data_IF_433615481788
#
_entry.id   IF_433615481788
#
_cell.length_a   1.000
_cell.length_b   1.000
_cell.length_c   1.000
_cell.angle_alpha   90.00
_cell.angle_beta   90.00
_cell.angle_gamma   90.00
#
_symmetry.space_group_name_H-M   'P 1'
#
loop_
_entity.id
_entity.type
_entity.pdbx_description
1 polymer ?
#
# COMPACT_ATOMS: atom_id res chain seq x y z
N UNK A 1 -25.29 -16.68 -3.34
CA UNK A 1 -24.37 -16.04 -3.04
C UNK A 1 -24.13 -15.51 -1.68
N UNK A 2 -22.76 -15.62 -1.06
CA UNK A 2 -22.96 -15.06 0.25
C UNK A 2 -23.42 -13.64 0.44
N UNK A 3 -24.51 -13.24 1.19
CA UNK A 3 -24.91 -12.14 1.36
C UNK A 3 -23.78 -11.29 2.37
N UNK A 4 -22.96 -10.23 1.47
CA UNK A 4 -22.18 -9.43 1.87
C UNK A 4 -22.59 -8.52 2.76
N UNK A 5 -24.09 -8.01 3.20
CA UNK A 5 -24.79 -7.20 2.96
C UNK A 5 -24.12 -5.73 2.68
N UNK A 6 -23.69 -5.86 0.97
CA UNK A 6 -23.10 -4.95 0.26
C UNK A 6 -23.84 -3.83 -0.27
N UNK A 7 -24.34 -2.59 -0.33
CA UNK A 7 -25.16 -2.15 -0.67
C UNK A 7 -24.40 -0.76 -1.32
N UNK A 8 -25.17 -0.02 -2.57
CA UNK A 8 -23.96 0.96 -3.05
C UNK A 8 -24.95 1.65 -4.14
N UNK A 9 -24.59 2.79 -3.99
CA UNK A 9 -25.11 3.85 -5.30
C UNK A 9 -24.26 5.05 -5.94
N UNK A 10 -24.49 5.39 -7.08
CA UNK A 10 -23.54 6.61 -7.21
C UNK A 10 -24.65 7.63 -7.53
N UNK A 11 -24.34 8.73 -6.89
CA UNK A 11 -25.21 10.22 -7.40
C UNK A 11 -25.02 11.10 -8.14
N UNK A 12 -25.30 12.60 -8.02
CA UNK A 12 -25.38 12.87 -9.37
C UNK A 12 -23.91 13.83 -9.16
N UNK A 13 -23.24 13.65 -7.87
CA UNK A 13 -21.72 14.71 -7.96
C UNK A 13 -20.62 13.40 -8.40
N UNK A 14 -20.87 12.07 -8.93
CA UNK A 14 -20.21 11.26 -9.22
C UNK A 14 -19.66 10.06 -7.46
N UNK A 15 -19.91 10.68 -6.38
CA UNK A 15 -19.57 9.69 -5.49
C UNK A 15 -20.19 8.63 -5.47
N UNK A 16 -19.48 7.36 -5.31
CA UNK A 16 -19.59 6.27 -4.76
C UNK A 16 -20.05 5.92 -3.07
N UNK A 17 -21.19 6.14 -3.08
CA UNK A 17 -21.82 5.61 -1.41
C UNK A 17 -21.64 4.38 -1.27
N UNK A 18 -20.34 3.76 -0.41
CA UNK A 18 -20.46 2.64 -0.37
C UNK A 18 -21.43 2.19 1.58
N UNK A 19 -22.22 1.43 0.84
CA UNK A 19 -23.15 1.11 2.72
C UNK A 19 -24.05 -0.02 2.70
N UNK A 20 -24.81 -0.33 3.88
CA UNK A 20 -24.95 -1.74 3.99
C UNK A 20 -26.79 -1.80 3.48
N UNK A 21 -27.41 -3.37 3.72
CA UNK A 21 -28.77 -4.02 3.30
C UNK A 21 -29.11 -3.94 4.55
N UNK A 22 -29.54 -3.27 4.94
CA UNK A 22 -30.49 -2.78 6.66
C UNK A 22 -29.12 -2.42 7.85
N UNK A 23 -29.35 -3.14 8.84
CA UNK A 23 -28.25 -2.33 9.71
C UNK A 23 -27.00 -3.51 10.02
N UNK A 24 -26.74 -4.27 8.98
CA UNK A 24 -26.38 -5.38 9.00
C UNK A 24 -24.29 -4.67 8.81
N UNK A 25 -23.18 -5.17 8.86
CA UNK A 25 -22.31 -4.15 8.76
C UNK A 25 -21.53 -4.69 6.93
N UNK A 26 -21.50 -3.78 5.87
CA UNK A 26 -21.23 -4.34 4.83
C UNK A 26 -19.55 -5.09 4.82
N UNK A 27 -18.97 -5.62 3.55
CA UNK A 27 -18.07 -6.38 3.92
C UNK A 27 -17.57 -6.12 1.90
N UNK A 28 -16.03 -5.87 1.43
CA UNK A 28 -15.90 -6.04 0.64
C UNK A 28 -15.01 -7.52 0.38
N UNK A 29 -15.37 -8.62 0.02
CA UNK A 29 -14.74 -9.85 0.25
C UNK A 29 -14.36 -10.57 -0.55
N UNK A 30 -14.54 -10.41 -2.54
CA UNK A 30 -14.47 -10.90 -3.43
C UNK A 30 -14.40 -9.87 -4.62
N UNK A 31 -14.16 -10.83 -5.94
CA UNK A 31 -13.72 -9.51 -7.37
C UNK A 31 -15.36 -8.96 -7.73
N UNK A 32 -16.28 -9.41 -7.23
CA UNK A 32 -17.73 -8.72 -7.47
C UNK A 32 -17.84 -7.77 -7.17
N UNK A 33 -17.71 -7.63 -5.58
CA UNK A 33 -17.92 -6.55 -4.50
C UNK A 33 -16.62 -5.80 -4.88
N UNK A 34 -15.33 -6.25 -5.33
CA UNK A 34 -14.35 -4.79 -5.68
C UNK A 34 -14.56 -4.45 -7.25
N UNK A 35 -15.52 -4.81 -7.93
CA UNK A 35 -16.06 -4.66 -9.04
C UNK A 35 -16.32 -2.82 -9.02
N UNK A 36 -17.20 -2.49 -8.06
CA UNK A 36 -17.59 -1.46 -7.97
C UNK A 36 -16.52 -0.47 -7.63
N UNK A 37 -15.62 -0.53 -7.72
CA UNK A 37 -14.58 0.91 -7.69
C UNK A 37 -14.32 0.73 -9.10
N UNK A 38 -14.31 0.05 -10.15
CA UNK A 38 -14.26 -0.01 -11.19
C UNK A 38 -14.80 1.29 -12.33
N UNK A 39 -16.08 1.53 -11.88
CA UNK A 39 -16.97 2.44 -12.02
C UNK A 39 -16.50 4.22 -13.03
N UNK A 40 -16.38 3.89 -14.60
CA UNK A 40 -16.18 5.32 -15.24
C UNK A 40 -16.54 6.53 -15.05
N UNK A 41 -17.88 6.65 -14.43
CA UNK A 41 -18.74 7.42 -13.65
C UNK A 41 -18.57 7.86 -12.43
N UNK A 42 -17.88 7.29 -11.56
CA UNK A 42 -17.18 7.19 -10.03
C UNK A 42 -15.81 8.41 -10.14
N UNK A 43 -16.08 9.22 -9.40
CA UNK A 43 -14.67 10.35 -9.12
C UNK A 43 -14.34 10.19 -7.87
N UNK A 44 -15.30 9.95 -6.89
CA UNK A 44 -14.99 9.41 -5.18
C UNK A 44 -15.72 8.53 -4.49
N UNK A 45 -15.26 8.35 -2.99
CA UNK A 45 -15.46 7.05 -2.59
C UNK A 45 -15.65 7.65 -1.27
N UNK A 46 -17.18 7.31 -0.87
CA UNK A 46 -17.29 7.39 0.71
C UNK A 46 -17.63 6.36 1.03
N UNK A 47 -17.76 5.64 2.36
CA UNK A 47 -18.19 4.81 2.84
C UNK A 47 -19.28 4.76 4.24
N UNK A 48 -20.25 4.97 3.93
CA UNK A 48 -21.65 5.67 5.05
C UNK A 48 -21.57 4.96 6.03
N UNK A 49 -21.13 3.43 6.47
CA UNK A 49 -21.00 2.82 7.56
C UNK A 49 -19.95 2.20 7.80
N UNK A 50 -19.59 1.36 8.62
CA UNK A 50 -18.30 0.39 8.80
C UNK A 50 -17.86 -0.45 8.09
N UNK A 51 -17.43 -0.28 7.19
CA UNK A 51 -17.43 -1.26 6.16
C UNK A 51 -15.68 -2.78 6.48
N UNK A 52 -15.77 -3.31 6.51
CA UNK A 52 -14.77 -4.63 6.72
C UNK A 52 -14.39 -4.96 5.27
N UNK A 53 -13.21 -4.93 5.04
CA UNK A 53 -12.05 -5.65 3.94
C UNK A 53 -11.75 -6.86 4.22
N UNK A 54 -12.01 -7.69 3.67
CA UNK A 54 -12.20 -8.83 4.28
C UNK A 54 -11.05 -10.04 3.00
N UNK A 55 -10.38 -10.62 3.34
CA UNK A 55 -8.95 -11.60 2.34
C UNK A 55 -8.42 -11.16 0.95
N UNK A 56 -8.31 -11.55 0.25
CA UNK A 56 -7.86 -10.94 -0.92
C UNK A 56 -8.01 -9.60 -1.47
N UNK A 57 -8.01 -8.71 -1.36
CA UNK A 57 -7.80 -7.04 -1.66
C UNK A 57 -6.99 -7.09 -2.74
N UNK A 58 -6.45 -7.78 -3.73
CA UNK A 58 -5.64 -7.89 -4.70
C UNK A 58 -6.60 -6.76 -5.34
N UNK A 59 -5.66 -5.86 -6.38
CA UNK A 59 -6.57 -5.19 -7.58
C UNK A 59 -7.44 -4.29 -7.19
N UNK A 60 -8.08 -4.20 -5.54
CA UNK A 60 -9.21 -3.48 -5.79
C UNK A 60 -9.45 -2.15 -6.20
N UNK A 61 -8.28 -1.27 -5.99
CA UNK A 61 -8.41 0.05 -6.66
C UNK A 61 -7.47 0.29 -7.84
N UNK A 62 -7.15 -0.91 -8.69
CA UNK A 62 -5.57 -0.63 -9.54
C UNK A 62 -6.63 -0.07 -10.74
N UNK A 63 -6.20 0.25 -11.67
CA UNK A 63 -6.75 0.93 -13.08
C UNK A 63 -7.96 2.28 -12.57
N UNK A 64 -8.46 2.23 -11.66
CA UNK A 64 -9.34 2.81 -11.03
C UNK A 64 -8.76 4.55 -11.97
N UNK A 65 -10.20 5.19 -12.44
CA UNK A 65 -9.87 6.88 -12.51
C UNK A 65 -10.66 7.61 -11.13
N UNK A 66 -11.05 7.06 -10.27
CA UNK A 66 -11.30 7.55 -8.87
C UNK A 66 -10.18 8.11 -8.23
N UNK A 67 -10.47 9.42 -8.14
CA UNK A 67 -9.81 11.02 -7.27
C UNK A 67 -9.39 11.05 -5.86
N UNK A 68 -10.27 10.81 -5.00
CA UNK A 68 -10.73 10.22 -3.34
C UNK A 68 -11.14 9.28 -3.26
N UNK A 69 -10.51 9.12 -1.94
CA UNK A 69 -11.49 8.04 -1.27
C UNK A 69 -11.32 8.00 0.34
N UNK A 70 -12.32 7.90 1.21
CA UNK A 70 -12.10 8.35 1.93
C UNK A 70 -12.32 6.95 3.01
N UNK A 71 -11.41 6.84 3.72
CA UNK A 71 -11.32 5.22 3.74
C UNK A 71 -11.59 5.60 5.93
N UNK A 72 -11.92 6.44 5.92
CA UNK A 72 -11.96 6.66 8.12
C UNK A 72 -13.11 5.46 8.47
N UNK A 73 -14.31 4.88 7.91
CA UNK A 73 -14.81 3.95 8.31
C UNK A 73 -14.31 2.90 7.65
N UNK A 74 -13.04 2.37 7.32
CA UNK A 74 -12.44 0.88 6.55
C UNK A 74 -11.62 0.44 7.47
N UNK A 75 -12.48 -0.76 7.97
CA UNK A 75 -11.75 -2.06 8.67
C UNK A 75 -10.82 -2.80 8.06
N UNK A 76 -9.28 -3.01 7.67
CA UNK A 76 -8.68 -3.67 6.99
C UNK A 76 -7.65 -4.97 7.62
N UNK A 77 -8.42 -5.18 9.15
CA UNK A 77 -7.90 -6.54 10.16
C UNK A 77 -7.85 -7.94 9.43
N UNK A 78 -8.57 -7.66 8.80
CA UNK A 78 -8.87 -8.69 7.96
C UNK A 78 -8.25 -9.49 6.44
N UNK A 79 -7.27 -8.03 6.20
CA UNK A 79 -7.01 -8.43 4.95
C UNK A 79 -5.84 -9.08 4.71
N UNK A 80 -5.63 -9.87 3.92
CA UNK A 80 -4.47 -10.88 3.76
C UNK A 80 -3.99 -11.17 2.42
N UNK A 81 -3.94 -10.15 1.85
CA UNK A 81 -3.43 -9.61 0.67
C UNK A 81 -3.40 -8.53 -0.21
N UNK A 82 -2.84 -7.83 -0.35
CA UNK A 82 -2.94 -6.17 -1.03
C UNK A 82 -2.21 -6.05 -2.20
N UNK A 83 -1.92 -6.93 -3.45
CA UNK A 83 -1.10 -6.82 -4.36
C UNK A 83 -1.60 -5.96 -4.90
N UNK A 84 -1.13 -5.09 -6.04
CA UNK A 84 -1.55 -4.39 -6.68
C UNK A 84 -2.59 -3.42 -6.37
N UNK A 85 -2.72 -3.60 -5.13
CA UNK A 85 -4.52 -2.35 -4.57
C UNK A 85 -4.31 -0.75 -5.23
N UNK A 86 -3.22 -0.11 -5.25
CA UNK A 86 -3.63 1.10 -5.71
C UNK A 86 -2.70 0.85 -7.34
N UNK A 87 -2.30 0.02 -7.50
CA UNK A 87 -1.32 0.00 -9.10
C UNK A 87 -2.10 0.77 -10.17
N UNK A 88 -1.44 1.80 -10.72
CA UNK A 88 -1.91 2.69 -11.80
C UNK A 88 -3.53 3.67 -11.32
N UNK A 89 -3.05 3.94 -10.17
CA UNK A 89 -4.37 4.78 -10.06
C UNK A 89 -3.80 6.28 -9.92
N UNK A 90 -4.68 7.27 -10.43
CA UNK A 90 -4.66 8.91 -10.11
C UNK A 90 -5.13 9.73 -9.23
N UNK A 91 -5.14 8.80 -7.97
CA UNK A 91 -5.96 9.56 -7.01
C UNK A 91 -5.21 11.01 -6.23
N UNK A 92 -5.79 11.82 -5.65
CA UNK A 92 -5.21 13.14 -5.48
C UNK A 92 -4.46 13.11 -4.13
N UNK A 93 -5.28 12.29 -3.20
CA UNK A 93 -4.86 12.47 -1.84
C UNK A 93 -4.89 11.42 -0.89
N UNK A 94 -4.01 10.18 -0.49
CA UNK A 94 -4.53 9.16 -0.09
C UNK A 94 -3.70 8.81 1.16
N UNK A 95 -5.00 9.18 2.02
CA UNK A 95 -4.82 8.85 3.65
C UNK A 95 -5.15 7.54 3.92
N UNK A 96 -4.08 6.47 4.32
CA UNK A 96 -4.07 4.77 5.14
C UNK A 96 -3.54 4.43 5.94
N UNK A 97 -3.43 6.05 6.88
CA UNK A 97 -3.15 5.94 8.53
C UNK A 97 -4.16 4.92 9.47
N UNK A 98 -5.55 4.62 8.61
CA UNK A 98 -6.78 3.83 10.04
C UNK A 98 -5.96 2.46 9.21
N UNK A 99 -5.09 1.89 8.28
CA UNK A 99 -4.98 0.34 7.69
C UNK A 99 -4.53 -0.34 8.95
N UNK A 100 -5.14 -1.34 9.24
CA UNK A 100 -4.06 -1.86 10.04
C UNK A 100 -4.21 -3.59 8.91
N UNK A 101 -2.14 -3.70 8.82
CA UNK A 101 -1.67 -4.57 8.10
C UNK A 101 -1.05 -5.89 8.54
N UNK A 102 -1.22 -6.13 9.98
CA UNK A 102 -0.97 -7.05 10.79
C UNK A 102 -0.64 -8.32 9.85
N UNK A 103 -1.83 -8.75 9.32
CA UNK A 103 -2.06 -10.07 8.71
C UNK A 103 -1.89 -10.29 7.18
N UNK A 104 -1.79 -9.16 6.71
CA UNK A 104 -1.18 -9.07 5.40
C UNK A 104 0.01 -9.99 5.03
N UNK A 105 -0.07 -10.56 4.32
CA UNK A 105 1.15 -11.44 3.70
C UNK A 105 1.61 -11.41 2.47
N UNK A 106 1.52 -10.24 1.52
CA UNK A 106 1.81 -9.59 0.37
C UNK A 106 1.43 -8.41 -0.17
N UNK A 107 2.16 -7.68 -0.34
CA UNK A 107 2.19 -6.27 -1.08
C UNK A 107 2.89 -6.14 -2.33
N UNK A 108 2.70 -7.07 -3.30
CA UNK A 108 3.50 -6.55 -4.16
C UNK A 108 2.51 -5.78 -5.34
N UNK A 109 3.63 -5.17 -5.76
CA UNK A 109 3.25 -3.35 -6.75
C UNK A 109 2.10 -2.67 -6.48
N UNK A 110 1.67 -2.97 -5.00
CA UNK A 110 0.96 -2.08 -4.21
C UNK A 110 0.28 -0.56 -5.28
N UNK A 111 1.69 0.07 -4.85
CA UNK A 111 1.54 1.69 -5.73
C UNK A 111 2.41 1.77 -7.29
N UNK A 112 2.60 0.10 -7.80
CA UNK A 112 3.06 0.46 -9.09
C UNK A 112 2.84 1.52 -9.75
N UNK A 113 3.11 2.63 -10.45
CA UNK A 113 2.51 3.25 -11.13
C UNK A 113 1.71 4.61 -10.56
N UNK A 114 1.53 4.47 -9.38
CA UNK A 114 0.65 5.15 -9.07
C UNK A 114 0.79 6.67 -8.68
N UNK A 115 -0.02 7.57 -9.10
CA UNK A 115 0.50 9.20 -9.26
C UNK A 115 -1.25 10.25 -9.00
N UNK A 116 -0.45 11.35 -8.63
CA UNK A 116 -1.47 12.04 -8.29
C UNK A 116 -0.98 12.73 -6.80
N UNK A 117 -0.65 12.40 -6.22
CA UNK A 117 -0.07 12.43 -4.95
C UNK A 117 1.83 12.15 -4.85
N UNK A 118 2.18 13.19 -4.00
CA UNK A 118 4.15 13.19 -3.81
C UNK A 118 4.62 12.29 -2.89
N UNK A 119 3.59 12.38 -1.60
CA UNK A 119 3.99 12.07 -0.53
C UNK A 119 3.44 10.75 0.16
N UNK A 120 4.03 9.96 0.57
CA UNK A 120 3.10 8.91 1.11
C UNK A 120 3.33 8.28 2.67
N UNK A 121 2.64 8.47 3.86
CA UNK A 121 3.03 8.11 4.96
C UNK A 121 2.52 6.22 5.26
N UNK A 122 3.54 5.71 5.48
CA UNK A 122 3.16 4.60 5.91
C UNK A 122 3.63 3.70 6.86
N UNK A 123 4.04 4.43 7.77
CA UNK A 123 4.57 4.33 9.05
C UNK A 123 3.77 3.42 10.07
N UNK A 124 1.78 3.14 9.73
CA UNK A 124 1.46 2.53 10.46
C UNK A 124 1.43 1.14 10.05
N UNK A 125 1.78 0.83 8.58
CA UNK A 125 2.30 -0.58 8.05
C UNK A 125 3.18 -1.36 8.82
N UNK A 126 2.26 -2.31 9.76
CA UNK A 126 3.55 -4.01 10.02
C UNK A 126 3.27 -4.67 8.72
N UNK A 127 4.66 -4.96 8.56
CA UNK A 127 5.08 -5.76 7.69
C UNK A 127 5.82 -6.97 8.15
N UNK A 128 6.03 -7.13 9.15
CA UNK A 128 6.36 -8.64 9.39
C UNK A 128 6.10 -9.64 9.43
N UNK A 129 4.65 -9.70 8.54
CA UNK A 129 4.20 -11.11 8.42
C UNK A 129 4.23 -11.26 6.58
N UNK A 130 5.05 -9.75 6.06
CA UNK A 130 5.13 -9.65 4.42
C UNK A 130 5.77 -10.38 3.81
N UNK A 131 5.59 -11.39 3.20
CA UNK A 131 7.16 -11.72 2.49
C UNK A 131 7.31 -11.72 1.18
N UNK A 132 6.26 -10.64 0.31
CA UNK A 132 6.45 -10.24 -0.95
C UNK A 132 6.06 -8.74 -0.98
N UNK A 133 7.13 -8.16 -1.43
CA UNK A 133 6.94 -6.15 -1.81
C UNK A 133 7.56 -6.24 -3.58
N UNK A 134 7.62 -6.81 -4.01
CA UNK A 134 8.44 -6.90 -5.36
C UNK A 134 7.85 -5.37 -6.24
N UNK A 135 8.53 -4.81 -6.51
CA UNK A 135 8.30 -3.89 -7.77
C UNK A 135 6.99 -2.46 -6.70
N UNK A 136 6.70 -2.80 -5.14
CA UNK A 136 5.79 -1.88 -4.60
C UNK A 136 5.34 -0.35 -5.25
N UNK A 137 6.68 0.26 -5.47
CA UNK A 137 6.66 2.06 -5.80
C UNK A 137 7.11 1.88 -7.02
N UNK A 138 7.25 0.64 -8.18
CA UNK A 138 7.98 0.91 -9.27
C UNK A 138 7.32 1.79 -10.18
N UNK A 139 8.09 2.57 -10.97
CA UNK A 139 7.02 3.81 -11.82
C UNK A 139 6.57 4.72 -11.07
N UNK A 140 6.25 4.78 -9.61
CA UNK A 140 5.41 5.81 -9.11
C UNK A 140 6.27 7.00 -9.34
N UNK A 141 4.68 8.04 -8.59
CA UNK A 141 5.53 9.85 -8.84
C UNK A 141 5.79 10.38 -7.44
N UNK A 142 5.73 9.20 -6.35
CA UNK A 142 6.40 9.69 -5.07
C UNK A 142 7.32 10.27 -4.75
N UNK A 143 7.80 11.54 -4.18
CA UNK A 143 8.82 11.31 -3.98
C UNK A 143 9.36 11.55 -2.69
N UNK A 144 8.50 11.36 -1.57
CA UNK A 144 8.75 11.02 -0.19
C UNK A 144 7.80 9.75 0.39
N UNK A 145 8.37 8.93 0.77
CA UNK A 145 8.41 8.01 1.60
C UNK A 145 8.44 7.68 3.31
N UNK A 146 7.20 7.50 4.12
CA UNK A 146 7.92 7.21 5.32
C UNK A 146 7.36 5.65 5.60
N UNK A 147 8.75 5.04 5.65
CA UNK A 147 8.49 3.68 5.91
C UNK A 147 9.05 3.18 7.38
N UNK A 148 9.11 3.96 8.23
CA UNK A 148 9.40 3.83 9.62
C UNK A 148 9.66 2.54 10.24
N UNK A 149 8.59 1.83 10.15
CA UNK A 149 7.69 0.28 10.62
C UNK A 149 8.25 -0.50 9.51
N UNK A 150 8.55 -0.42 8.63
CA UNK A 150 8.92 -1.55 7.70
C UNK A 150 9.87 -2.37 8.17
N UNK A 151 9.92 -4.20 7.67
CA UNK A 151 10.58 -4.85 8.25
C UNK A 151 10.91 -5.80 7.10
N UNK A 152 12.36 -5.42 6.53
CA UNK A 152 12.56 -5.71 5.47
C UNK A 152 13.27 -7.56 4.94
N UNK A 153 13.42 -7.91 6.50
CA UNK A 153 14.15 -9.59 6.77
C UNK A 153 13.56 -10.19 6.04
N UNK A 154 12.01 -9.91 6.21
CA UNK A 154 11.03 -10.66 5.38
C UNK A 154 11.26 -11.36 3.92
N UNK A 155 12.00 -10.85 3.58
CA UNK A 155 12.26 -11.14 1.49
C UNK A 155 13.57 -11.64 1.43
N UNK A 156 13.35 -13.10 1.63
CA UNK A 156 14.42 -14.07 1.39
C UNK A 156 14.34 -14.62 0.05
N UNK A 157 15.52 -14.16 -0.90
CA UNK A 157 15.47 -14.63 -2.41
C UNK A 157 15.83 -13.36 -3.51
N UNK A 158 15.75 -13.83 -4.44
CA UNK A 158 15.62 -13.38 -5.69
C UNK A 158 14.28 -12.95 -6.34
N UNK A 159 13.82 -11.87 -6.65
CA UNK A 159 14.78 -10.08 -6.46
C UNK A 159 14.58 -9.87 -5.03
N UNK A 160 15.50 -8.95 -4.75
CA UNK A 160 15.72 -8.64 -3.33
C UNK A 160 15.02 -7.78 -3.07
N UNK A 161 15.55 -7.08 -2.03
CA UNK A 161 15.12 -5.70 -1.09
C UNK A 161 15.23 -4.35 -2.42
N UNK A 162 16.15 -4.43 -2.90
CA UNK A 162 16.24 -3.57 -4.05
C UNK A 162 14.79 -3.25 -5.22
N UNK A 163 14.18 -4.33 -5.20
CA UNK A 163 13.11 -4.68 -6.23
C UNK A 163 12.09 -3.72 -5.65
N UNK A 164 12.03 -3.56 -4.55
CA UNK A 164 10.55 -2.66 -4.13
C UNK A 164 10.87 -1.19 -4.56
N UNK A 165 11.89 -1.08 -4.93
CA UNK A 165 12.09 0.83 -5.49
C UNK A 165 12.63 0.81 -6.94
N UNK A 166 12.52 -0.72 -7.87
CA UNK A 166 12.68 -0.47 -8.63
C UNK A 166 11.64 0.09 -9.84
N UNK A 167 12.71 1.20 -10.72
CA UNK A 167 12.36 2.22 -11.38
C UNK A 167 11.32 3.63 -10.56
N UNK A 168 11.26 3.38 -9.62
CA UNK A 168 10.84 4.35 -8.67
C UNK A 168 11.71 5.37 -8.89
N UNK A 169 11.96 6.35 -10.10
CA UNK A 169 13.06 7.46 -10.41
C UNK A 169 12.38 8.78 -9.67
N UNK A 170 10.93 9.08 -9.18
CA UNK A 170 10.86 10.56 -9.07
C UNK A 170 11.19 10.44 -7.36
N UNK A 171 11.37 9.49 -6.73
CA UNK A 171 11.56 9.08 -5.31
C UNK A 171 12.96 9.89 -4.94
N UNK A 172 12.82 10.51 -4.31
CA UNK A 172 13.97 11.60 -3.48
C UNK A 172 14.09 11.27 -2.33
N UNK A 173 13.22 10.44 -1.33
CA UNK A 173 13.54 10.49 0.05
C UNK A 173 12.89 9.57 0.71
N UNK A 174 13.50 8.82 1.78
CA UNK A 174 12.57 7.84 2.22
C UNK A 174 12.94 7.75 4.32
N UNK A 175 12.06 8.10 4.65
CA UNK A 175 12.21 7.42 6.30
C UNK A 175 11.99 6.57 7.13
N UNK A 176 13.05 5.81 7.33
CA UNK A 176 13.81 4.81 8.04
C UNK A 176 13.79 4.97 9.55
N UNK A 177 13.23 3.74 10.65
CA UNK A 177 13.45 3.42 11.96
C UNK A 177 14.50 2.57 11.67
N UNK A 178 14.23 1.23 11.38
CA UNK A 178 14.61 -0.57 11.49
C UNK A 178 15.81 -0.53 10.66
N UNK A 179 16.80 0.03 9.88
CA UNK A 179 17.69 -0.72 9.09
C UNK A 179 18.61 -1.71 9.76
N UNK A 180 18.70 -1.86 10.72
CA UNK A 180 19.96 -2.74 11.80
C UNK A 180 19.40 -4.48 11.57
N UNK A 181 18.63 -4.75 10.73
CA UNK A 181 18.02 -6.34 10.21
C UNK A 181 18.04 -6.54 8.77
N UNK A 182 18.70 -5.55 8.18
CA UNK A 182 18.97 -6.29 6.59
C UNK A 182 20.16 -7.40 6.66
N UNK A 183 19.56 -9.03 6.44
CA UNK A 183 20.04 -10.53 6.54
C UNK A 183 21.34 -10.49 5.68
N UNK A 184 22.42 -10.99 6.28
CA UNK A 184 23.38 -10.88 5.77
C UNK A 184 23.91 -11.51 4.52
N UNK A 185 23.06 -11.30 3.75
CA UNK A 185 23.13 -11.50 2.04
C UNK A 185 23.15 -10.18 1.29
N UNK A 186 22.85 -9.11 2.25
CA UNK A 186 23.47 -7.81 1.50
C UNK A 186 24.55 -7.24 2.44
N UNK A 187 25.35 -6.36 2.06
CA UNK A 187 26.03 -5.68 2.87
C UNK A 187 25.41 -4.41 2.53
N UNK A 188 25.28 -3.76 4.22
CA UNK A 188 25.08 -2.50 4.15
C UNK A 188 26.60 -1.49 4.07
N UNK A 189 26.99 -1.05 2.75
CA UNK A 189 27.78 -0.32 2.75
C UNK A 189 28.26 0.77 2.94
N UNK A 190 28.12 1.15 4.61
CA UNK A 190 29.13 1.43 5.81
C UNK A 190 29.20 1.37 6.83
N UNK A 191 30.43 1.10 7.51
CA UNK A 191 30.60 0.07 8.45
C UNK A 191 29.91 0.62 9.99
N UNK A 192 29.23 1.60 10.02
CA UNK A 192 29.00 2.14 11.70
C UNK A 192 27.03 2.23 11.06
N UNK A 193 26.51 2.27 10.06
CA UNK A 193 24.86 2.91 9.71
C UNK A 193 24.15 2.15 10.44
N UNK A 194 24.12 1.00 11.03
CA UNK A 194 23.11 0.56 11.49
C UNK A 194 22.19 0.92 12.96
N UNK A 195 23.04 1.86 13.30
CA UNK A 195 23.21 3.48 14.43
C UNK A 195 22.44 4.17 14.07
N UNK A 196 22.66 4.97 12.85
CA UNK A 196 22.79 6.18 12.46
C UNK A 196 21.31 6.83 11.76
N UNK A 197 20.62 5.87 11.64
CA UNK A 197 19.32 6.66 10.65
C UNK A 197 17.97 5.97 11.46
N UNK A 198 18.20 5.78 12.66
CA UNK A 198 16.83 5.55 13.27
C UNK A 198 16.20 6.65 13.29
N UNK A 199 15.19 7.23 12.66
CA UNK A 199 14.47 8.57 12.43
C UNK A 199 14.91 9.38 11.59
N UNK A 200 15.78 8.96 10.97
CA UNK A 200 16.12 9.92 9.67
C UNK A 200 16.06 9.53 8.44
N UNK A 201 16.25 11.04 7.32
CA UNK A 201 15.41 10.55 6.06
C UNK A 201 16.87 10.38 5.09
N UNK A 202 16.59 9.40 4.43
CA UNK A 202 17.56 9.19 3.51
C UNK A 202 17.00 9.11 1.73
N UNK A 203 18.31 9.37 0.93
CA UNK A 203 18.10 9.29 -0.06
C UNK A 203 17.86 8.26 -0.83
N UNK A 204 16.99 8.33 -2.23
CA UNK A 204 17.20 6.81 -2.86
C UNK A 204 18.32 6.31 -3.48
N UNK A 205 19.05 6.88 -4.22
CA UNK A 205 20.79 6.76 -4.25
C UNK A 205 21.25 6.01 -2.75
N UNK A 206 20.96 6.24 -1.35
CA UNK A 206 21.46 5.25 -0.25
C UNK A 206 20.70 4.41 -0.21
N UNK A 207 19.58 4.32 -0.69
CA UNK A 207 18.60 3.46 0.30
C UNK A 207 19.02 2.13 -1.29
N UNK A 208 19.00 2.54 -2.11
CA UNK A 208 19.98 1.58 -3.31
C UNK A 208 21.25 0.97 -3.25
N UNK A 209 22.20 1.42 -2.63
CA UNK A 209 22.98 1.14 -1.95
C UNK A 209 22.99 0.21 -0.92
N UNK A 210 22.32 0.54 0.03
CA UNK A 210 21.98 -0.48 1.24
C UNK A 210 21.11 -2.03 0.99
N UNK A 211 21.29 -1.91 -0.66
CA UNK A 211 20.89 -3.13 -0.99
C UNK A 211 21.41 -3.80 -1.73
N UNK A 212 22.81 -3.24 -2.40
CA UNK A 212 23.46 -3.81 -3.53
C UNK A 212 23.89 -5.11 -2.92
N UNK A 213 23.62 -6.16 -3.83
CA UNK A 213 24.41 -7.38 -3.25
C UNK A 213 26.10 -7.04 -2.83
N UNK A 214 26.80 -8.41 -2.19
CA UNK A 214 28.28 -8.14 -1.93
C UNK A 214 28.23 -9.01 -3.57
N UNK A 215 29.36 -8.71 -4.20
CA UNK A 215 29.65 -9.88 -5.11
C UNK A 215 30.56 -11.22 -4.79
#
# INVERSE_FOLDING_TARGET
MADHNLKYYTDADKILHVTSINDATPAIVDESDKSIFKQLNVQSVVFEKPTKFVGNLSGAFQLSIIKSIDFKNVDTSAVTNMDYMFANTHISNLDVSNFNTSNVTSMKSMFSAASGFDSLDLSNFDTSRVSAMQSMFSGSDISTLNLSNFKFTSITGEPGVDSIFASAKNLESVTLNNISKINSQYTVYDLEMSTMYSGSKVTLATVKQMFAKVQ
#
